data_IF_449027687197
#
_entry.id   IF_449027687197
#
_cell.length_a   1.000
_cell.length_b   1.000
_cell.length_c   1.000
_cell.angle_alpha   90.00
_cell.angle_beta   90.00
_cell.angle_gamma   90.00
#
_symmetry.space_group_name_H-M   'P 1'
#
loop_
_entity.id
_entity.type
_entity.pdbx_description
1 polymer ?
#
# COMPACT_ATOMS: atom_id res chain seq x y z
N UNK A 1 -46.77 33.82 42.03
CA UNK A 1 -46.00 33.16 40.99
C UNK A 1 -46.45 31.63 40.36
N UNK A 2 -46.63 31.95 39.16
CA UNK A 2 -47.84 30.61 38.48
C UNK A 2 -46.61 29.07 38.74
N UNK A 3 -47.02 28.11 39.07
CA UNK A 3 -46.32 27.25 38.77
C UNK A 3 -46.04 26.60 37.48
N UNK A 4 -44.98 26.34 37.08
CA UNK A 4 -45.09 25.53 35.67
C UNK A 4 -45.82 24.18 35.66
N UNK A 5 -46.21 24.23 34.60
CA UNK A 5 -47.07 23.02 34.36
C UNK A 5 -46.29 21.90 34.07
N UNK A 6 -47.12 20.73 34.96
CA UNK A 6 -46.16 19.58 34.34
C UNK A 6 -45.60 19.23 33.30
N UNK A 7 -46.86 19.18 31.92
CA UNK A 7 -46.38 19.99 30.89
C UNK A 7 -44.96 20.34 30.31
N UNK A 8 -44.93 21.75 30.61
CA UNK A 8 -43.51 22.52 30.80
C UNK A 8 -42.37 21.95 30.92
N UNK A 9 -42.77 20.93 32.51
CA UNK A 9 -41.39 20.04 32.64
C UNK A 9 -41.22 18.89 31.96
N UNK A 10 -42.16 18.14 30.95
CA UNK A 10 -41.92 17.35 30.64
C UNK A 10 -41.32 17.48 29.07
N UNK A 11 -41.57 18.99 28.44
CA UNK A 11 -41.19 19.46 27.26
C UNK A 11 -39.44 19.87 27.22
N UNK A 12 -38.98 20.36 28.68
CA UNK A 12 -37.98 20.58 29.40
C UNK A 12 -37.03 19.41 28.86
N UNK A 13 -37.08 18.25 29.68
CA UNK A 13 -36.61 17.21 29.30
C UNK A 13 -36.85 16.21 28.13
N UNK A 14 -37.53 16.50 27.25
CA UNK A 14 -37.99 15.63 26.52
C UNK A 14 -37.08 15.89 25.35
N UNK A 15 -37.33 17.45 24.87
CA UNK A 15 -36.82 18.11 23.68
C UNK A 15 -35.35 17.87 24.06
N UNK A 16 -34.66 18.07 25.47
CA UNK A 16 -32.53 17.59 25.12
C UNK A 16 -32.72 16.00 24.76
N UNK A 17 -33.47 14.99 25.59
CA UNK A 17 -33.03 13.97 25.15
C UNK A 17 -33.40 13.30 24.09
N UNK A 18 -34.62 13.80 23.24
CA UNK A 18 -34.50 13.56 22.18
C UNK A 18 -33.27 14.42 20.96
N UNK A 19 -32.61 15.25 21.19
CA UNK A 19 -31.73 15.74 20.80
C UNK A 19 -30.59 14.73 20.99
N UNK A 20 -30.31 14.56 22.15
CA UNK A 20 -28.82 13.53 22.45
C UNK A 20 -29.17 12.05 21.71
N UNK A 21 -30.46 11.98 21.69
CA UNK A 21 -30.83 10.80 20.61
C UNK A 21 -30.03 11.00 19.44
N UNK A 22 -31.00 11.78 18.68
CA UNK A 22 -30.94 12.38 17.28
C UNK A 22 -29.29 12.52 17.00
N UNK A 23 -28.70 13.02 17.97
CA UNK A 23 -26.95 13.62 17.50
C UNK A 23 -25.98 12.47 17.96
N UNK A 24 -26.74 11.71 19.04
CA UNK A 24 -25.99 9.75 18.38
C UNK A 24 -26.19 9.41 17.40
N UNK A 25 -27.00 8.85 17.26
CA UNK A 25 -27.77 8.17 15.99
C UNK A 25 -26.89 8.78 14.82
N UNK A 26 -27.18 10.12 14.52
CA UNK A 26 -25.81 10.72 13.78
C UNK A 26 -24.64 10.62 13.39
N UNK A 27 -23.94 10.38 14.88
CA UNK A 27 -22.68 10.10 14.98
C UNK A 27 -22.42 9.02 14.37
N UNK A 28 -23.23 8.20 15.21
CA UNK A 28 -23.18 6.45 15.36
C UNK A 28 -23.15 6.17 13.70
N UNK A 29 -24.23 6.64 12.79
CA UNK A 29 -23.94 6.62 11.31
C UNK A 29 -22.97 6.75 10.81
N UNK A 30 -22.50 7.98 11.06
CA UNK A 30 -21.02 8.95 10.05
C UNK A 30 -20.20 7.33 10.42
N UNK A 31 -19.98 6.82 11.26
CA UNK A 31 -18.97 5.75 12.24
C UNK A 31 -18.76 4.58 10.97
N UNK A 32 -20.10 4.21 10.84
CA UNK A 32 -20.63 3.14 9.90
C UNK A 32 -20.13 3.28 8.41
N UNK A 33 -19.49 4.95 7.89
CA UNK A 33 -19.61 5.11 6.83
C UNK A 33 -17.61 4.61 6.24
N UNK A 34 -17.58 3.73 5.20
CA UNK A 34 -16.16 2.48 5.08
C UNK A 34 -15.14 3.45 4.99
N UNK A 35 -13.94 3.71 5.33
CA UNK A 35 -12.95 4.14 4.93
C UNK A 35 -12.21 4.10 3.55
N UNK A 36 -11.40 4.95 3.61
CA UNK A 36 -10.46 4.56 1.92
C UNK A 36 -9.94 2.75 1.97
N UNK A 37 -10.34 2.61 0.73
CA UNK A 37 -9.84 0.88 0.31
C UNK A 37 -8.92 1.36 -0.55
N UNK A 38 -7.71 0.56 -0.52
CA UNK A 38 -6.10 0.57 -1.23
C UNK A 38 -6.79 -0.63 -2.27
N UNK A 39 -6.04 -1.05 -2.97
CA UNK A 39 -5.93 -2.00 -3.91
C UNK A 39 -4.61 -1.74 -4.57
N UNK A 40 -3.45 -2.97 -4.78
CA UNK A 40 -2.59 -3.11 -5.20
C UNK A 40 -2.19 -3.90 -6.72
N UNK A 41 -2.07 -3.33 -7.52
CA UNK A 41 -2.05 -4.26 -9.00
C UNK A 41 -0.19 -3.84 -9.37
N UNK A 42 0.18 -4.90 -9.46
CA UNK A 42 0.28 -6.27 -9.03
C UNK A 42 0.70 -6.50 -7.82
N UNK A 43 0.14 -7.90 -7.02
CA UNK A 43 0.05 -8.15 -5.90
C UNK A 43 1.78 -8.58 -6.01
N UNK A 44 2.57 -7.64 -5.43
CA UNK A 44 3.94 -8.25 -5.20
C UNK A 44 4.16 -9.07 -3.99
N UNK A 45 5.31 -10.27 -4.38
CA UNK A 45 5.66 -10.98 -3.63
C UNK A 45 6.97 -10.87 -3.19
N UNK A 46 7.52 -10.12 -4.52
CA UNK A 46 8.93 -9.63 -3.95
C UNK A 46 9.36 -8.20 -4.72
N UNK A 47 9.84 -7.66 -3.70
CA UNK A 47 10.16 -6.33 -4.29
C UNK A 47 12.06 -6.42 -4.31
N UNK A 48 12.32 -6.26 -5.64
CA UNK A 48 13.46 -5.95 -6.50
C UNK A 48 14.38 -4.86 -6.17
N UNK A 49 15.36 -4.84 -6.84
CA UNK A 49 15.99 -3.52 -7.20
C UNK A 49 14.88 -2.44 -7.96
N UNK A 50 13.92 -2.83 -8.62
CA UNK A 50 13.07 -2.14 -9.73
C UNK A 50 11.90 -2.63 -9.63
N UNK A 51 11.07 -2.23 -9.00
CA UNK A 51 9.42 -3.12 -9.03
C UNK A 51 8.58 -2.22 -9.37
N UNK A 52 7.97 -2.15 -10.40
CA UNK A 52 6.87 -1.40 -11.04
C UNK A 52 5.28 -1.64 -9.74
N UNK A 53 4.73 -0.88 -9.49
CA UNK A 53 3.20 -0.92 -8.52
C UNK A 53 2.31 0.05 -8.84
N UNK A 54 1.30 -0.22 -8.85
CA UNK A 54 0.39 0.62 -9.18
C UNK A 54 -0.45 0.86 -8.05
N UNK A 55 -1.13 1.72 -7.07
CA UNK A 55 -1.83 1.87 -6.08
C UNK A 55 -3.16 2.43 -6.48
N UNK A 56 -3.93 1.45 -6.16
CA UNK A 56 -5.24 1.95 -6.30
C UNK A 56 -5.96 2.51 -5.20
N UNK A 57 -6.53 3.66 -5.01
CA UNK A 57 -6.77 4.26 -3.70
C UNK A 57 -8.39 4.77 -3.99
N UNK A 58 -9.14 4.31 -3.17
CA UNK A 58 -11.11 4.68 -3.39
C UNK A 58 -11.66 4.86 -2.20
N UNK A 59 -11.87 6.41 -2.21
CA UNK A 59 -12.69 6.61 -0.99
C UNK A 59 -14.48 6.58 -1.28
N UNK A 60 -15.15 6.35 -0.35
CA UNK A 60 -16.41 5.84 -0.32
C UNK A 60 -17.13 7.71 -0.17
N UNK A 61 -16.90 8.03 0.94
CA UNK A 61 -17.31 9.65 0.88
C UNK A 61 -16.50 10.17 1.09
N UNK A 62 -16.21 11.69 0.12
CA UNK A 62 -15.13 13.02 0.46
C UNK A 62 -14.24 12.20 -0.52
N UNK A 63 -13.14 13.48 -0.48
CA UNK A 63 -12.02 13.03 -1.87
C UNK A 63 -11.02 12.94 -0.55
N UNK A 64 -9.60 12.36 -1.41
CA UNK A 64 -8.21 11.74 -0.90
C UNK A 64 -7.60 12.81 -0.40
N UNK A 65 -6.84 12.91 0.88
CA UNK A 65 -6.24 14.25 1.22
C UNK A 65 -4.88 13.90 1.61
N UNK A 66 -4.47 11.96 1.77
CA UNK A 66 -2.82 11.98 1.86
C UNK A 66 -3.34 10.62 1.04
N UNK A 67 -1.83 10.12 0.93
CA UNK A 67 -1.66 8.71 0.78
C UNK A 67 0.09 8.55 1.24
N UNK A 68 0.30 7.35 1.40
CA UNK A 68 1.11 6.98 1.78
C UNK A 68 1.60 5.44 2.01
N UNK A 69 3.13 5.23 1.06
CA UNK A 69 3.30 3.79 0.27
C UNK A 69 4.65 3.54 1.68
N UNK A 70 4.99 3.30 2.30
CA UNK A 70 5.71 2.56 3.43
C UNK A 70 6.04 1.17 3.55
N UNK A 71 7.50 1.07 3.75
CA UNK A 71 7.92 -0.56 3.86
C UNK A 71 8.33 -0.34 5.08
N UNK A 72 7.70 -2.19 6.06
CA UNK A 72 8.11 -1.68 7.30
C UNK A 72 8.47 -3.36 7.88
N UNK A 73 10.04 -3.41 8.46
CA UNK A 73 10.98 -4.68 8.54
C UNK A 73 11.62 -3.86 10.10
N UNK A 74 10.85 -5.05 10.81
CA UNK A 74 11.41 -4.81 12.31
C UNK A 74 10.80 -3.55 12.70
N UNK A 75 11.89 -2.86 13.49
CA UNK A 75 11.41 -1.40 13.69
C UNK A 75 11.83 -0.13 12.82
N UNK A 76 12.36 -0.90 11.57
CA UNK A 76 12.51 -0.43 10.48
C UNK A 76 11.71 0.26 9.61
N UNK A 77 11.08 1.32 9.25
CA UNK A 77 10.29 2.15 8.51
C UNK A 77 10.46 3.24 7.67
N UNK A 78 10.49 3.03 6.06
CA UNK A 78 10.73 3.74 5.42
C UNK A 78 9.67 3.98 4.19
N UNK A 79 9.27 5.32 3.86
CA UNK A 79 8.66 6.21 2.86
C UNK A 79 8.89 5.84 1.73
N UNK A 80 8.41 5.19 1.14
CA UNK A 80 8.90 5.21 -0.45
C UNK A 80 8.03 6.45 -1.47
N UNK A 81 7.04 6.03 -0.85
CA UNK A 81 6.30 7.41 -1.87
C UNK A 81 5.04 8.39 -0.70
N UNK A 82 4.82 9.33 -0.77
CA UNK A 82 3.86 9.99 0.15
C UNK A 82 2.89 11.28 -0.91
N UNK A 83 1.93 10.68 -1.62
CA UNK A 83 1.50 11.66 -2.89
C UNK A 83 0.74 12.87 -2.01
N UNK A 84 0.61 13.78 -2.41
CA UNK A 84 -0.28 15.07 -1.69
C UNK A 84 -1.52 14.80 -2.62
N UNK A 85 -2.80 14.42 -1.91
CA UNK A 85 -3.77 14.38 -2.54
C UNK A 85 -4.54 15.58 -2.49
N UNK A 86 -4.31 16.87 -2.75
CA UNK A 86 -5.29 17.82 -2.42
C UNK A 86 -6.55 18.06 -2.41
N UNK A 87 -7.51 17.45 -1.49
CA UNK A 87 -9.09 17.43 -1.90
C UNK A 87 -9.20 16.87 -2.52
N UNK A 88 -8.67 15.77 -3.83
CA UNK A 88 -9.01 15.36 -4.79
C UNK A 88 -10.31 14.77 -5.01
N UNK A 89 -10.02 13.76 -6.34
CA UNK A 89 -11.10 12.76 -6.66
C UNK A 89 -11.34 11.68 -5.36
N UNK A 90 -12.24 11.15 -5.85
CA UNK A 90 -13.01 9.53 -4.86
C UNK A 90 -12.16 8.71 -5.31
N UNK A 91 -11.21 8.55 -6.68
CA UNK A 91 -10.79 7.65 -6.74
C UNK A 91 -9.19 8.12 -7.23
N UNK A 92 -8.12 7.63 -6.69
CA UNK A 92 -6.87 8.36 -7.29
C UNK A 92 -5.66 6.63 -7.76
N UNK A 93 -5.71 6.77 -8.61
CA UNK A 93 -4.38 5.78 -9.25
C UNK A 93 -2.94 6.30 -9.15
N UNK A 94 -2.01 5.60 -8.44
CA UNK A 94 -1.11 5.96 -8.59
C UNK A 94 0.10 4.88 -8.52
N UNK A 95 0.81 5.32 -10.25
CA UNK A 95 1.75 4.09 -10.55
C UNK A 95 3.10 4.81 -10.31
N UNK A 96 3.99 3.96 -9.15
CA UNK A 96 5.48 4.07 -9.10
C UNK A 96 6.04 3.02 -8.77
N UNK A 97 7.06 3.37 -9.09
CA UNK A 97 8.32 2.56 -9.27
C UNK A 97 9.21 2.33 -7.66
N UNK A 98 8.84 1.36 -6.89
CA UNK A 98 9.67 1.09 -5.98
C UNK A 98 11.51 0.65 -6.22
N UNK A 99 12.30 1.73 -5.52
CA UNK A 99 13.43 0.77 -5.29
C UNK A 99 13.93 0.34 -4.49
N UNK A 100 14.20 -1.46 -4.22
CA UNK A 100 15.13 -1.90 -3.30
C UNK A 100 15.65 -1.48 -2.53
N UNK A 101 16.80 -1.25 -3.39
CA UNK A 101 17.98 -0.49 -3.03
C UNK A 101 18.04 0.72 -1.91
N UNK A 102 16.97 1.54 -2.72
CA UNK A 102 17.27 2.68 -1.97
C UNK A 102 16.67 2.93 -0.81
N UNK A 103 15.94 1.71 0.06
CA UNK A 103 15.59 1.84 0.88
C UNK A 103 16.02 1.51 2.41
N UNK A 104 17.58 0.69 2.28
CA UNK A 104 18.13 1.22 3.57
C UNK A 104 17.85 -0.26 4.37
N UNK A 105 16.62 -1.25 3.70
CA UNK A 105 16.30 -2.22 4.14
C UNK A 105 17.58 -3.49 4.54
N UNK A 106 17.37 -4.55 5.33
CA UNK A 106 17.94 -5.74 5.04
C UNK A 106 16.84 -6.68 3.84
N UNK A 107 17.72 -7.44 3.39
CA UNK A 107 17.04 -8.62 2.23
C UNK A 107 16.23 -9.63 3.39
N UNK A 108 14.96 -9.82 3.05
CA UNK A 108 14.43 -10.73 3.84
C UNK A 108 12.97 -10.52 3.56
N UNK A 109 12.48 -10.91 4.64
CA UNK A 109 10.41 -10.40 4.86
C UNK A 109 10.37 -8.97 5.64
N UNK A 110 9.45 -7.90 4.81
CA UNK A 110 8.68 -7.13 4.90
C UNK A 110 7.36 -7.22 4.90
N UNK A 111 6.86 -5.81 4.75
CA UNK A 111 5.37 -5.51 4.97
C UNK A 111 5.63 -4.28 4.33
N UNK A 112 5.02 -4.68 3.23
CA UNK A 112 4.01 -2.92 2.22
C UNK A 112 2.85 -2.79 3.00
N UNK A 113 3.00 -1.65 3.53
CA UNK A 113 1.60 -0.98 4.28
C UNK A 113 1.63 0.18 3.09
N UNK A 114 0.14 0.65 2.99
CA UNK A 114 -0.45 1.19 2.25
C UNK A 114 -0.99 2.41 3.46
N UNK A 115 -0.89 3.57 3.59
CA UNK A 115 -2.07 4.35 3.82
C UNK A 115 -2.91 5.57 3.77
N UNK A 116 -3.76 5.33 4.11
CA UNK A 116 -4.08 6.62 2.73
C UNK A 116 -5.61 7.86 3.78
N UNK A 117 -5.76 8.70 3.72
CA UNK A 117 -6.87 9.88 4.80
C UNK A 117 -7.86 10.10 3.62
N UNK A 118 -8.93 10.33 3.67
CA UNK A 118 -9.83 11.38 3.27
C UNK A 118 -10.18 12.24 4.10
N UNK A 119 -11.14 13.15 3.71
CA UNK A 119 -11.69 14.44 4.26
C UNK A 119 -12.66 14.19 4.96
N UNK A 120 -13.31 12.85 4.86
CA UNK A 120 -14.50 12.66 5.24
C UNK A 120 -14.79 12.82 7.03
N UNK A 121 -15.03 13.85 7.58
CA UNK A 121 -15.37 13.76 9.48
C UNK A 121 -15.97 12.48 10.24
N UNK A 122 -14.91 11.86 10.92
CA UNK A 122 -15.11 10.63 12.03
C UNK A 122 -14.97 11.30 13.42
N UNK A 123 -15.67 11.07 14.19
CA UNK A 123 -15.40 11.36 15.70
C UNK A 123 -13.91 10.69 15.97
N UNK A 124 -14.48 9.31 15.62
CA UNK A 124 -13.39 7.91 16.04
C UNK A 124 -12.56 7.72 14.75
N UNK A 125 -11.35 8.39 14.86
CA UNK A 125 -10.30 8.59 13.82
C UNK A 125 -9.37 7.73 14.19
N UNK A 126 -9.26 6.80 13.86
CA UNK A 126 -7.61 5.34 13.86
C UNK A 126 -6.58 6.11 12.43
N UNK A 127 -6.01 6.98 12.43
CA UNK A 127 -5.30 7.40 11.37
C UNK A 127 -3.92 6.67 11.52
N UNK A 128 -3.23 6.10 13.02
CA UNK A 128 -2.21 4.44 12.49
C UNK A 128 -2.46 3.66 11.99
N UNK A 129 -3.96 3.51 11.61
CA UNK A 129 -3.85 1.77 10.81
C UNK A 129 -3.64 1.97 9.36
N UNK A 130 -3.00 0.84 8.84
CA UNK A 130 -2.78 0.70 7.65
C UNK A 130 -4.19 0.29 6.67
N UNK A 131 -4.09 1.00 5.65
CA UNK A 131 -5.69 0.74 4.91
C UNK A 131 -5.39 -0.81 4.16
N UNK A 132 -4.11 -1.19 3.83
CA UNK A 132 -3.64 -2.13 3.20
C UNK A 132 -2.28 -2.71 4.09
N UNK A 133 -2.17 -3.58 4.20
CA UNK A 133 -0.97 -4.36 4.60
C UNK A 133 -0.30 -5.25 4.06
N UNK A 134 0.79 -5.70 2.98
CA UNK A 134 0.56 -6.79 2.67
C UNK A 134 2.25 -7.35 2.83
N UNK A 135 2.68 -8.83 3.36
CA UNK A 135 3.78 -9.23 3.08
C UNK A 135 4.50 -9.43 2.40
N UNK A 136 5.76 -8.90 1.62
CA UNK A 136 6.94 -8.96 0.77
C UNK A 136 8.17 -9.52 1.15
N UNK A 137 8.62 -9.94 -0.26
CA UNK A 137 10.31 -10.18 0.23
C UNK A 137 11.03 -9.29 -0.43
N UNK A 138 12.19 -8.39 0.40
CA UNK A 138 13.10 -7.73 -0.51
C UNK A 138 13.69 -8.90 -0.68
N UNK A 139 14.20 -8.29 -1.74
CA UNK A 139 15.43 -9.25 -2.53
C UNK A 139 15.96 -8.30 -3.62
N UNK A 140 17.02 -7.99 -2.99
CA UNK A 140 18.03 -6.66 -3.78
C UNK A 140 19.11 -7.35 -4.17
N UNK A 141 19.74 -8.42 -4.14
CA UNK A 141 20.92 -9.12 -4.24
C UNK A 141 20.70 -9.30 -6.03
N UNK A 142 22.04 -8.54 -6.68
CA UNK A 142 22.32 -9.05 -8.21
C UNK A 142 22.32 -10.70 -8.67
N UNK A 143 21.90 -11.13 -9.36
CA UNK A 143 21.86 -12.52 -9.79
C UNK A 143 23.32 -12.39 -10.08
N UNK A 144 24.00 -13.49 -9.71
CA UNK A 144 25.68 -13.75 -10.23
C UNK A 144 25.36 -15.31 -10.81
N UNK A 145 26.43 -14.68 -11.78
CA UNK A 145 26.32 -15.90 -13.12
C UNK A 145 28.12 -15.92 -13.02
N UNK A 146 28.20 -17.79 -12.85
CA UNK A 146 29.78 -17.91 -13.00
C UNK A 146 29.34 -19.16 -14.27
N UNK A 147 30.72 -18.82 -15.43
CA UNK A 147 31.05 -20.14 -16.04
C UNK A 147 31.78 -21.18 -15.84
N UNK A 148 31.52 -21.82 -15.45
CA UNK A 148 31.78 -23.13 -15.45
C UNK A 148 33.04 -23.89 -16.14
N UNK A 149 32.58 -23.64 -17.61
CA UNK A 149 33.47 -24.45 -19.09
C UNK A 149 32.38 -24.04 -20.29
N UNK A 150 33.54 -23.93 -21.13
CA UNK A 150 32.11 -23.60 -22.95
C UNK A 150 33.53 -24.08 -23.59
N UNK A 151 32.71 -24.67 -24.96
CA UNK A 151 33.66 -24.98 -26.07
C UNK A 151 34.09 -23.70 -26.75
N UNK A 152 35.30 -23.50 -26.84
CA UNK A 152 36.31 -22.47 -27.02
C UNK A 152 35.44 -22.11 -28.41
N UNK A 153 35.85 -22.78 -29.94
CA UNK A 153 35.46 -22.88 -31.12
C UNK A 153 34.37 -23.75 -31.69
N UNK A 154 33.34 -23.18 -31.96
CA UNK A 154 32.17 -23.79 -32.67
C UNK A 154 32.45 -23.86 -34.98
N UNK A 155 32.38 -25.06 -34.96
CA UNK A 155 32.91 -25.07 -36.32
C UNK A 155 30.90 -24.78 -37.57
N UNK A 156 31.00 -23.90 -38.23
CA UNK A 156 30.22 -23.96 -38.78
C UNK A 156 28.88 -25.35 -38.91
N UNK A 157 28.13 -25.38 -38.23
CA UNK A 157 27.04 -26.27 -38.35
C UNK A 157 27.00 -27.52 -37.57
N UNK A 158 27.87 -27.31 -36.37
CA UNK A 158 28.73 -27.91 -35.13
C UNK A 158 27.47 -27.76 -34.20
N UNK A 159 27.93 -28.53 -33.11
CA UNK A 159 27.23 -28.33 -31.34
C UNK A 159 28.17 -27.62 -30.81
N UNK A 160 27.92 -26.68 -29.26
CA UNK A 160 28.52 -26.51 -27.93
C UNK A 160 27.97 -26.73 -27.45
N UNK A 161 29.10 -26.61 -26.10
CA UNK A 161 28.20 -27.06 -24.52
C UNK A 161 28.87 -25.21 -23.47
N UNK A 162 28.16 -24.76 -23.34
CA UNK A 162 28.41 -24.35 -22.17
C UNK A 162 27.57 -24.57 -20.44
N UNK A 163 28.54 -24.63 -20.02
CA UNK A 163 28.21 -25.20 -18.50
C UNK A 163 27.94 -23.35 -17.41
N UNK A 164 27.17 -23.73 -16.72
CA UNK A 164 26.57 -22.28 -16.10
C UNK A 164 26.29 -22.41 -14.70
N UNK A 165 26.89 -21.84 -13.85
CA UNK A 165 26.04 -21.48 -12.35
C UNK A 165 25.61 -20.05 -12.42
N UNK A 166 24.31 -20.36 -12.19
CA UNK A 166 23.55 -19.13 -12.02
C UNK A 166 22.84 -19.12 -10.38
N UNK A 167 22.88 -17.83 -9.71
CA UNK A 167 21.99 -17.88 -8.52
C UNK A 167 21.35 -16.30 -8.65
N UNK A 168 20.00 -16.58 -8.02
CA UNK A 168 19.76 -15.24 -7.93
C UNK A 168 18.78 -14.93 -9.25
N UNK A 169 19.03 -15.93 -10.39
CA UNK A 169 18.14 -15.51 -11.93
C UNK A 169 16.72 -16.17 -12.09
N UNK A 170 15.64 -15.92 -12.52
CA UNK A 170 15.20 -16.31 -12.91
C UNK A 170 14.81 -17.33 -14.37
N UNK A 171 15.71 -16.50 -15.02
CA UNK A 171 16.38 -16.97 -16.52
C UNK A 171 17.65 -16.76 -16.87
N UNK A 172 18.21 -17.53 -17.75
CA UNK A 172 19.72 -17.52 -17.69
C UNK A 172 19.67 -17.50 -19.73
N UNK A 173 19.94 -17.15 -20.42
CA UNK A 173 20.48 -17.38 -21.82
C UNK A 173 21.87 -17.37 -22.16
N UNK A 174 21.91 -18.13 -23.34
CA UNK A 174 23.23 -17.77 -23.76
C UNK A 174 23.55 -17.60 -25.50
N UNK A 175 23.77 -16.19 -25.81
CA UNK A 175 24.01 -15.90 -27.39
C UNK A 175 25.30 -16.52 -27.68
N UNK A 176 24.90 -17.57 -28.71
CA UNK A 176 25.91 -17.51 -29.73
C UNK A 176 26.52 -16.84 -30.66
N UNK A 177 27.21 -15.76 -31.31
CA UNK A 177 27.13 -15.32 -32.51
C UNK A 177 26.06 -14.33 -32.58
N UNK A 178 26.62 -13.03 -32.10
CA UNK A 178 25.64 -11.88 -32.21
C UNK A 178 25.35 -11.43 -33.82
N UNK A 179 24.09 -11.68 -34.39
CA UNK A 179 23.72 -11.67 -35.15
C UNK A 179 22.22 -11.09 -35.45
#
# INVERSE_FOLDING_TARGET
MARPSAKFWLFLVLIPALAIVGGVSVLAWRQTVPGVKAELVPIPRFLGVKTPLTVVLRSAKGGLVSAELRLVQGRGRVVLASPTCAGGPAAQRLDLTVEGRSTGLREGQATLEVRARDNYWRLLRVDDRPVLALPVTLDVSPPTLEVLGSTRYLTRGGGGLVALRARGASRVGVNAGGV
#
